data_IF_114440321809
#
_entry.id   IF_114440321809
#
_cell.length_a   1.000
_cell.length_b   1.000
_cell.length_c   1.000
_cell.angle_alpha   90.00
_cell.angle_beta   90.00
_cell.angle_gamma   90.00
#
_symmetry.space_group_name_H-M   'P 1'
#
loop_
_entity.id
_entity.type
_entity.pdbx_description
1 polymer ?
#
# COMPACT_ATOMS: atom_id res chain seq x y z
N UNK A 1 16.78 43.75 15.33
CA UNK A 1 17.09 42.38 16.33
C UNK A 1 15.89 41.96 17.29
N UNK A 2 15.28 42.87 18.27
CA UNK A 2 14.13 42.56 19.20
C UNK A 2 12.78 42.48 18.03
N UNK A 3 12.70 43.14 16.77
CA UNK A 3 11.53 43.09 16.34
C UNK A 3 11.40 41.85 15.10
N UNK A 4 12.48 41.76 14.75
CA UNK A 4 12.69 41.04 14.05
C UNK A 4 12.91 39.43 14.58
N UNK A 5 12.96 39.52 15.64
CA UNK A 5 12.82 37.90 16.28
C UNK A 5 11.48 37.92 16.60
N UNK A 6 10.45 39.44 16.89
CA UNK A 6 9.03 39.12 17.10
C UNK A 6 8.02 38.62 16.20
N UNK A 7 8.47 39.06 14.86
CA UNK A 7 7.98 38.54 13.55
C UNK A 7 8.37 36.97 13.42
N UNK A 8 9.10 36.87 13.77
CA UNK A 8 9.56 35.10 13.53
C UNK A 8 8.96 34.34 14.59
N UNK A 9 7.93 33.99 14.47
CA UNK A 9 6.92 33.06 15.41
C UNK A 9 6.82 31.82 14.93
N UNK A 10 7.43 30.80 16.29
CA UNK A 10 7.73 29.27 16.05
C UNK A 10 6.11 29.05 15.36
N UNK A 11 5.88 27.86 14.49
CA UNK A 11 4.83 27.63 13.78
C UNK A 11 4.70 25.44 14.87
N UNK A 12 5.41 25.64 15.79
CA UNK A 12 5.36 24.50 16.54
C UNK A 12 4.59 23.49 16.20
N UNK A 13 2.91 23.89 15.92
CA UNK A 13 1.50 23.00 16.13
C UNK A 13 1.98 22.59 14.42
N UNK A 14 2.38 23.41 13.89
CA UNK A 14 2.12 23.04 12.13
C UNK A 14 3.51 21.97 12.06
N UNK A 15 4.62 22.00 12.67
CA UNK A 15 5.66 20.91 12.59
C UNK A 15 5.48 20.02 13.35
N UNK A 16 4.58 20.07 13.74
CA UNK A 16 4.22 18.37 14.46
C UNK A 16 3.35 17.99 14.10
N UNK A 17 2.40 18.45 13.65
CA UNK A 17 1.32 17.94 12.65
C UNK A 17 1.76 17.63 11.21
N UNK A 18 2.61 17.79 10.68
CA UNK A 18 3.20 17.47 9.51
C UNK A 18 4.49 16.19 9.73
N UNK A 19 5.18 16.57 10.73
CA UNK A 19 5.69 15.33 11.51
C UNK A 19 5.42 14.37 11.82
N UNK A 20 4.25 14.41 12.40
CA UNK A 20 3.97 13.00 12.92
C UNK A 20 2.66 12.40 11.74
N UNK A 21 2.43 13.17 10.55
CA UNK A 21 1.21 13.05 9.96
C UNK A 21 2.10 12.40 8.00
N UNK A 22 2.93 13.17 7.90
CA UNK A 22 3.99 12.41 6.47
C UNK A 22 5.02 12.33 6.38
N UNK A 23 5.25 10.88 5.75
CA UNK A 23 6.54 10.44 6.19
C UNK A 23 7.62 11.60 5.82
N UNK A 24 8.99 11.21 6.16
CA UNK A 24 9.95 12.04 5.66
C UNK A 24 10.97 11.86 4.00
N UNK A 25 10.30 10.89 3.48
CA UNK A 25 10.83 11.01 2.22
C UNK A 25 9.39 10.24 1.16
N UNK A 26 8.14 11.19 1.11
CA UNK A 26 6.97 10.73 0.48
C UNK A 26 6.87 10.81 -0.74
N UNK A 27 6.16 9.82 -1.63
CA UNK A 27 6.65 9.93 -3.00
C UNK A 27 5.99 10.96 -3.78
N UNK A 28 6.65 11.15 -4.89
CA UNK A 28 5.75 12.65 -5.72
C UNK A 28 4.07 12.34 -6.22
N UNK A 29 3.68 11.27 -6.36
CA UNK A 29 2.49 11.13 -6.81
C UNK A 29 1.39 11.07 -5.51
N UNK A 30 0.65 11.39 -5.43
CA UNK A 30 -0.34 10.83 -4.33
C UNK A 30 -0.58 9.74 -4.50
N UNK A 31 -0.78 9.08 -5.45
CA UNK A 31 -1.93 8.21 -6.09
C UNK A 31 -0.73 6.53 -5.71
N UNK A 32 0.41 6.83 -5.28
CA UNK A 32 0.90 6.11 -5.19
C UNK A 32 1.45 5.55 -3.48
N UNK A 33 0.13 6.07 -2.57
CA UNK A 33 0.22 5.81 -1.79
C UNK A 33 1.42 6.19 -0.57
N UNK A 34 1.74 5.59 0.48
CA UNK A 34 2.74 5.94 1.50
C UNK A 34 2.90 7.06 1.74
N UNK A 35 2.01 8.05 1.88
CA UNK A 35 2.32 9.55 2.06
C UNK A 35 2.29 9.57 3.70
N UNK A 36 1.53 9.04 4.50
CA UNK A 36 1.14 8.65 5.56
C UNK A 36 1.48 7.98 6.54
N UNK A 37 2.46 8.75 7.40
CA UNK A 37 3.09 7.34 8.79
C UNK A 37 2.26 6.68 9.45
N UNK A 38 2.95 5.23 9.60
CA UNK A 38 2.47 4.59 10.32
C UNK A 38 2.29 5.22 11.30
N UNK A 39 0.79 4.69 12.67
CA UNK A 39 0.75 5.64 13.40
C UNK A 39 0.03 7.18 14.06
N UNK A 40 -0.02 7.33 12.25
CA UNK A 40 -1.56 8.53 12.48
C UNK A 40 -2.87 8.31 12.29
N UNK A 41 -3.07 7.08 11.60
CA UNK A 41 -4.47 6.72 11.98
C UNK A 41 -4.71 5.23 12.16
N UNK A 42 -5.09 4.76 12.91
CA UNK A 42 -4.94 3.35 13.56
C UNK A 42 -6.06 2.77 12.15
N UNK A 43 -7.24 3.11 11.47
CA UNK A 43 -7.87 2.57 10.27
C UNK A 43 -6.88 2.33 9.43
N UNK A 44 -6.29 3.09 8.92
CA UNK A 44 -4.68 2.95 7.80
C UNK A 44 -3.99 2.19 8.23
N UNK A 45 -3.58 2.20 9.48
CA UNK A 45 -2.75 1.07 9.99
C UNK A 45 -3.49 -0.58 10.11
N UNK A 46 -4.39 -0.51 10.53
CA UNK A 46 -5.49 -1.70 10.97
C UNK A 46 -5.58 -2.22 9.15
N UNK A 47 -5.67 -1.11 8.00
CA UNK A 47 -5.72 -1.78 6.97
C UNK A 47 -4.26 -2.10 6.08
N UNK A 48 -3.00 -1.62 6.37
CA UNK A 48 -1.51 -1.88 5.99
C UNK A 48 -1.58 -3.18 6.63
N UNK A 49 -1.90 -3.42 8.15
CA UNK A 49 -1.92 -4.55 8.71
C UNK A 49 -2.49 -5.61 7.98
N UNK A 50 -4.08 -5.51 7.33
CA UNK A 50 -4.56 -6.59 7.12
C UNK A 50 -3.85 -6.99 5.56
N UNK A 51 -3.32 -5.82 4.46
CA UNK A 51 -2.45 -5.98 3.76
C UNK A 51 -1.26 -7.35 4.13
N UNK A 52 -0.38 -6.71 4.55
CA UNK A 52 0.99 -7.25 5.54
C UNK A 52 0.53 -8.69 5.64
N UNK A 53 -0.31 -9.04 6.18
CA UNK A 53 -0.83 -10.27 6.51
C UNK A 53 -1.40 -11.21 5.99
N UNK A 54 -2.04 -10.73 4.37
CA UNK A 54 -2.57 -11.32 3.44
C UNK A 54 -1.38 -11.60 2.95
N UNK A 55 -0.36 -11.05 2.30
CA UNK A 55 1.12 -11.20 1.78
C UNK A 55 2.04 -12.63 2.63
N UNK A 56 1.52 -12.84 3.98
CA UNK A 56 1.90 -13.67 4.66
C UNK A 56 1.13 -15.02 3.87
N UNK A 57 -0.59 -14.91 4.40
CA UNK A 57 -1.15 -16.11 3.85
C UNK A 57 -0.45 -16.32 2.13
N UNK A 58 -0.42 -15.37 1.41
CA UNK A 58 -0.19 -15.68 0.10
C UNK A 58 0.84 -16.55 0.09
N UNK A 59 2.07 -16.36 0.46
CA UNK A 59 3.53 -17.71 1.25
C UNK A 59 3.13 -18.73 1.35
N UNK A 60 2.37 -18.50 2.02
CA UNK A 60 2.23 -19.77 3.20
C UNK A 60 1.31 -20.51 2.44
N UNK A 61 0.48 -19.89 1.40
CA UNK A 61 -0.56 -20.76 0.22
C UNK A 61 -0.15 -21.92 -0.72
N UNK A 62 1.64 -20.75 -1.16
CA UNK A 62 2.43 -20.58 -2.43
C UNK A 62 2.90 -22.29 -1.84
N UNK A 63 3.29 -22.17 -0.42
CA UNK A 63 3.97 -22.99 0.38
C UNK A 63 3.67 -24.65 0.39
N UNK A 64 2.07 -24.27 0.76
CA UNK A 64 1.28 -25.56 1.00
C UNK A 64 1.26 -26.12 -0.48
N UNK A 65 0.59 -25.28 -1.71
CA UNK A 65 0.68 -25.93 -2.78
C UNK A 65 1.61 -26.99 -3.65
N UNK A 66 2.92 -26.02 -3.21
CA UNK A 66 4.19 -26.90 -3.60
C UNK A 66 4.17 -27.88 -2.83
N UNK A 67 4.02 -28.46 -1.87
CA UNK A 67 3.84 -29.56 -1.03
C UNK A 67 2.94 -30.65 -1.79
N UNK A 68 1.90 -29.85 -1.91
CA UNK A 68 0.52 -30.81 -2.15
C UNK A 68 1.02 -31.48 -3.88
N UNK A 69 1.78 -30.71 -4.45
CA UNK A 69 1.78 -30.38 -5.84
C UNK A 69 2.62 -31.33 -6.17
N UNK A 70 3.81 -31.46 -5.19
CA UNK A 70 5.35 -31.59 -5.72
C UNK A 70 5.87 -30.95 -6.32
N UNK A 71 4.93 -29.82 -7.40
CA UNK A 71 5.92 -28.57 -8.35
C UNK A 71 6.56 -27.79 -7.29
N UNK A 72 7.73 -27.76 -7.56
CA UNK A 72 8.47 -26.79 -6.85
C UNK A 72 8.79 -25.58 -7.34
N UNK A 73 8.21 -25.16 -8.58
CA UNK A 73 8.48 -24.03 -9.32
C UNK A 73 7.23 -23.24 -9.43
N UNK A 74 6.35 -23.45 -8.53
CA UNK A 74 4.69 -23.02 -8.72
C UNK A 74 4.58 -21.97 -8.26
N UNK A 75 4.33 -20.68 -8.77
CA UNK A 75 4.46 -19.66 -7.82
C UNK A 75 3.01 -18.97 -8.43
N UNK A 76 2.60 -18.34 -7.00
CA UNK A 76 1.90 -17.33 -6.70
C UNK A 76 1.91 -15.91 -7.51
N UNK A 77 1.38 -15.36 -8.37
CA UNK A 77 2.18 -13.86 -9.09
C UNK A 77 0.62 -12.99 -8.71
N UNK A 78 1.02 -11.66 -9.37
CA UNK A 78 -0.01 -10.75 -9.29
C UNK A 78 -0.25 -10.17 -10.82
N UNK A 79 -1.41 -10.16 -11.08
CA UNK A 79 -1.72 -9.20 -12.65
C UNK A 79 -2.34 -8.27 -12.51
N UNK A 80 -1.97 -6.66 -12.87
CA UNK A 80 -2.73 -5.84 -12.50
C UNK A 80 -4.72 -6.07 -13.32
N UNK A 81 -4.52 -7.36 -14.13
CA UNK A 81 -5.54 -7.29 -14.83
C UNK A 81 -6.72 -8.11 -14.68
N UNK A 82 -5.72 -9.15 -14.10
CA UNK A 82 -6.42 -10.93 -13.93
C UNK A 82 -6.45 -11.35 -12.12
N UNK A 83 -5.62 -9.79 -11.75
CA UNK A 83 -5.60 -10.50 -10.01
C UNK A 83 -4.01 -11.65 -9.75
N UNK A 84 -4.27 -12.15 -8.88
CA UNK A 84 -3.54 -13.30 -8.15
C UNK A 84 -4.14 -14.57 -8.93
N UNK A 85 -2.34 -15.24 -9.37
CA UNK A 85 -2.63 -16.45 -10.14
C UNK A 85 -1.73 -17.10 -9.59
N UNK A 86 -2.04 -18.51 -9.98
CA UNK A 86 -1.07 -19.70 -9.04
C UNK A 86 -0.62 -20.20 -10.79
N UNK A 87 0.73 -19.91 -10.97
CA UNK A 87 1.55 -20.26 -12.63
C UNK A 87 2.52 -21.63 -12.19
N UNK A 88 1.90 -22.64 -13.28
CA UNK A 88 2.19 -23.65 -13.42
C UNK A 88 2.63 -23.73 -14.89
N UNK A 89 4.27 -24.27 -14.90
CA UNK A 89 4.75 -24.59 -16.07
C UNK A 89 4.20 -26.00 -17.17
N UNK A 90 3.99 -25.95 -17.89
CA UNK A 90 3.45 -26.73 -18.69
C UNK A 90 4.30 -28.34 -18.72
N UNK A 91 5.25 -28.33 -18.35
CA UNK A 91 6.15 -29.76 -18.13
C UNK A 91 5.20 -30.48 -16.72
N UNK A 92 4.97 -29.56 -16.07
CA UNK A 92 4.23 -29.95 -14.45
C UNK A 92 2.59 -29.91 -14.46
N UNK A 93 1.86 -29.67 -15.83
CA UNK A 93 0.48 -29.81 -15.41
C UNK A 93 -0.19 -31.38 -15.79
N UNK A 94 0.72 -32.46 -15.67
CA UNK A 94 0.73 -33.74 -15.48
C UNK A 94 0.75 -34.40 -14.22
N UNK A 95 1.64 -33.96 -13.08
CA UNK A 95 2.18 -33.84 -11.71
C UNK A 95 1.08 -33.32 -10.87
N UNK A 96 -0.07 -32.45 -11.24
CA UNK A 96 -0.84 -31.25 -10.36
C UNK A 96 -2.12 -32.42 -10.46
N UNK A 97 -3.06 -32.44 -9.12
CA UNK A 97 -4.18 -32.77 -8.84
C UNK A 97 -4.80 -31.34 -9.54
N UNK A 98 -5.11 -31.57 -10.62
CA UNK A 98 -5.74 -29.89 -10.88
C UNK A 98 -7.31 -29.70 -10.49
N UNK A 99 -7.91 -30.63 -10.11
CA UNK A 99 -9.73 -30.53 -9.76
C UNK A 99 -9.90 -29.30 -9.06
N UNK A 100 -8.50 -28.49 -8.37
CA UNK A 100 -9.28 -27.66 -7.18
C UNK A 100 -9.32 -26.49 -8.09
N UNK A 101 -8.17 -26.11 -9.22
CA UNK A 101 -7.89 -25.37 -10.14
C UNK A 101 -8.69 -24.81 -11.32
N UNK A 102 -9.15 -23.56 -11.15
CA UNK A 102 -9.67 -22.80 -12.15
C UNK A 102 -8.72 -22.12 -12.86
N UNK A 103 -8.69 -22.96 -13.99
CA UNK A 103 -7.16 -22.16 -15.43
C UNK A 103 -8.16 -20.53 -15.93
N UNK A 104 -7.71 -19.83 -15.73
CA UNK A 104 -7.13 -18.19 -15.85
C UNK A 104 -6.69 -18.04 -17.14
N UNK A 105 -5.76 -18.21 -17.28
CA UNK A 105 -4.69 -17.81 -18.66
C UNK A 105 -3.44 -19.23 -18.81
N UNK A 106 -3.70 -18.97 -20.49
CA UNK A 106 -2.59 -20.00 -20.80
C UNK A 106 -1.01 -18.95 -22.01
N UNK A 107 0.21 -19.30 -21.03
CA UNK A 107 1.07 -18.79 -22.01
C UNK A 107 1.63 -19.83 -22.59
N UNK A 108 2.68 -19.11 -22.98
CA UNK A 108 3.47 -20.12 -24.10
C UNK A 108 4.26 -20.82 -23.53
N UNK A 109 4.95 -21.13 -22.03
CA UNK A 109 5.38 -21.92 -21.18
C UNK A 109 4.75 -22.31 -19.48
N UNK A 110 3.44 -21.75 -19.60
CA UNK A 110 3.07 -21.94 -18.62
C UNK A 110 1.62 -21.78 -18.39
N UNK A 111 0.72 -22.44 -17.29
CA UNK A 111 -0.82 -21.87 -17.19
C UNK A 111 -0.66 -21.66 -15.78
N UNK A 112 -2.30 -20.28 -15.78
CA UNK A 112 -2.15 -19.65 -14.55
C UNK A 112 -3.46 -20.43 -14.35
N UNK A 113 -3.71 -20.72 -13.13
CA UNK A 113 -4.78 -21.06 -12.62
C UNK A 113 -5.26 -19.81 -11.33
N UNK A 114 -6.35 -19.83 -10.54
CA UNK A 114 -7.19 -19.49 -9.34
C UNK A 114 -7.43 -20.99 -9.03
N UNK A 115 -8.24 -20.65 -7.54
CA UNK A 115 -8.38 -21.79 -6.31
C UNK A 115 -9.27 -20.62 -5.46
N UNK A 116 -10.31 -21.28 -5.30
CA UNK A 116 -11.29 -20.59 -4.18
C UNK A 116 -10.67 -19.48 -2.97
N UNK A 117 -9.59 -20.53 -2.48
CA UNK A 117 -9.21 -19.79 -1.20
C UNK A 117 -7.69 -18.80 -2.09
N UNK A 118 -7.80 -19.10 -2.59
CA UNK A 118 -6.62 -17.60 -3.66
C UNK A 118 -7.62 -16.37 -3.60
N UNK A 119 -8.70 -16.55 -4.22
CA UNK A 119 -9.76 -15.72 -4.58
C UNK A 119 -10.34 -15.10 -3.52
N UNK A 120 -10.73 -15.40 -2.22
CA UNK A 120 -10.69 -15.57 -0.70
C UNK A 120 -9.92 -14.42 -0.91
N UNK A 121 -8.72 -14.75 -0.46
CA UNK A 121 -7.28 -14.41 -0.08
C UNK A 121 -7.59 -12.66 -0.94
N UNK A 122 -7.32 -12.84 -2.25
CA UNK A 122 -7.33 -11.83 -2.88
C UNK A 122 -8.47 -10.77 -2.91
N UNK A 123 -9.76 -10.79 -2.54
CA UNK A 123 -10.44 -9.98 -2.66
C UNK A 123 -10.50 -9.41 -1.29
N UNK A 124 -9.67 -10.09 0.31
CA UNK A 124 -9.49 -9.39 0.89
C UNK A 124 -8.65 -8.21 1.14
N UNK A 125 -7.47 -8.86 0.04
CA UNK A 125 -6.06 -7.79 0.30
C UNK A 125 -6.60 -6.82 -0.88
N UNK A 126 -7.49 -6.93 -1.72
CA UNK A 126 -7.58 -6.14 -2.88
C UNK A 126 -8.36 -4.76 -2.19
N UNK A 127 -9.24 -5.32 -1.36
CA UNK A 127 -10.44 -4.49 -0.95
C UNK A 127 -9.57 -3.61 0.20
N UNK A 128 -8.88 -4.18 0.87
CA UNK A 128 -7.90 -3.64 2.30
C UNK A 128 -6.77 -2.63 1.60
N UNK A 129 -5.95 -2.89 0.31
CA UNK A 129 -5.18 -2.08 -0.67
C UNK A 129 -6.11 -0.34 -1.14
N UNK A 130 -7.21 -0.54 -1.67
CA UNK A 130 -8.93 0.02 -2.20
C UNK A 130 -8.84 1.43 -0.87
N UNK A 131 -9.49 0.77 0.36
CA UNK A 131 -10.10 1.33 1.91
C UNK A 131 -8.29 2.16 1.70
N UNK A 132 -7.36 1.27 1.99
CA UNK A 132 -6.08 2.31 2.72
C UNK A 132 -5.58 3.77 1.51
N UNK A 133 -6.01 3.26 0.17
CA UNK A 133 -5.50 4.22 -0.60
C UNK A 133 -6.70 5.56 -0.44
N UNK A 134 -7.59 5.26 -0.49
CA UNK A 134 -8.83 6.41 -0.21
C UNK A 134 -8.25 7.34 0.80
N UNK A 135 -8.10 6.25 2.04
CA UNK A 135 -8.02 6.84 3.50
C UNK A 135 -7.14 7.73 3.35
N UNK A 136 -5.75 7.12 3.05
CA UNK A 136 -4.43 7.86 2.98
C UNK A 136 -4.57 9.36 2.68
N UNK A 137 -5.30 9.15 1.16
CA UNK A 137 -5.43 10.42 0.46
C UNK A 137 -6.66 11.65 1.04
N UNK A 138 -7.66 11.15 1.71
CA UNK A 138 -8.31 12.15 2.71
C UNK A 138 -7.38 12.16 3.73
N UNK A 139 -7.03 11.54 4.39
CA UNK A 139 -5.66 12.24 5.47
C UNK A 139 -5.18 13.47 5.26
N UNK A 140 -4.42 13.13 3.62
CA UNK A 140 -3.28 13.79 3.40
C UNK A 140 -4.25 15.23 3.15
N UNK A 141 -5.39 15.10 2.01
CA UNK A 141 -6.34 16.63 2.05
C UNK A 141 -6.48 17.13 3.30
N UNK A 142 -6.58 16.49 4.60
CA UNK A 142 -7.34 16.84 5.79
C UNK A 142 -5.90 17.76 6.41
N UNK A 143 -4.51 16.99 6.32
CA UNK A 143 -3.29 17.61 7.06
C UNK A 143 -3.14 18.77 5.95
N UNK A 144 -3.32 18.71 4.70
CA UNK A 144 -3.28 20.40 3.75
C UNK A 144 -4.16 21.42 4.38
N UNK A 145 -5.04 20.77 4.35
CA UNK A 145 -6.21 21.74 4.59
C UNK A 145 -6.13 22.62 6.04
N UNK A 146 -5.16 21.76 6.67
CA UNK A 146 -4.81 22.55 8.33
C UNK A 146 -3.61 23.55 7.97
N UNK A 147 -2.58 22.68 7.41
CA UNK A 147 -1.41 23.85 6.79
C UNK A 147 -2.15 24.97 6.34
N UNK A 148 -3.36 24.88 5.35
CA UNK A 148 -4.04 26.13 4.43
C UNK A 148 -4.30 27.13 5.44
N UNK A 149 -4.74 26.79 6.68
CA UNK A 149 -5.25 27.93 7.50
C UNK A 149 -3.45 28.71 8.24
N UNK A 150 -3.18 28.28 8.39
CA UNK A 150 -1.48 28.72 8.22
C UNK A 150 -0.81 29.53 7.49
N UNK A 151 -1.45 30.26 6.36
CA UNK A 151 -0.83 31.09 5.01
C UNK A 151 -0.44 31.95 5.24
N UNK A 152 -1.25 32.68 6.07
CA UNK A 152 -1.04 34.41 6.31
C UNK A 152 0.20 34.09 7.32
N UNK A 153 -0.08 33.77 8.31
CA UNK A 153 1.86 33.21 9.23
C UNK A 153 2.97 33.06 8.45
N UNK A 154 2.49 32.12 7.62
CA UNK A 154 3.82 31.70 6.95
C UNK A 154 4.55 32.45 6.46
N UNK A 155 3.00 33.25 5.42
CA UNK A 155 3.89 34.46 4.35
C UNK A 155 4.88 35.76 4.70
N UNK A 156 4.10 35.88 6.33
CA UNK A 156 4.57 36.77 7.47
C UNK A 156 6.31 36.29 7.67
N UNK A 157 6.02 34.44 7.70
CA UNK A 157 7.39 34.71 8.58
C UNK A 157 8.93 34.50 7.48
N UNK A 158 8.27 33.67 5.93
CA UNK A 158 8.49 33.77 5.13
C UNK A 158 9.75 35.31 4.55
N UNK A 159 8.55 36.17 4.42
CA UNK A 159 9.23 37.60 4.73
C UNK A 159 10.62 38.08 5.65
N UNK A 160 9.73 37.84 7.20
CA UNK A 160 10.98 38.05 7.95
C UNK A 160 11.99 37.22 8.07
N UNK A 161 12.82 36.16 6.90
CA UNK A 161 13.35 35.36 6.96
C UNK A 161 14.43 35.71 5.16
N UNK A 162 13.34 36.24 4.37
CA UNK A 162 14.23 36.91 3.42
C UNK A 162 14.66 38.30 3.87
N UNK A 163 14.45 39.14 4.51
CA UNK A 163 14.69 40.34 4.74
C UNK A 163 16.19 40.40 5.77
#
# INVERSE_FOLDING_TARGET
WQSLLSEMQPMDHLVQLIDQAIQDDPPLQITEGNIIKDGFNEQLDTYRSAMRNGKKWLAELEAKERQETGIKNLKIGFNRVFGYYIEITKANLGNAELEKYERKQTLANAERFITPELKELETQILEAEEKSVDLEYQLFLAVREEVKKAIQPLQVLAKAIST
#
